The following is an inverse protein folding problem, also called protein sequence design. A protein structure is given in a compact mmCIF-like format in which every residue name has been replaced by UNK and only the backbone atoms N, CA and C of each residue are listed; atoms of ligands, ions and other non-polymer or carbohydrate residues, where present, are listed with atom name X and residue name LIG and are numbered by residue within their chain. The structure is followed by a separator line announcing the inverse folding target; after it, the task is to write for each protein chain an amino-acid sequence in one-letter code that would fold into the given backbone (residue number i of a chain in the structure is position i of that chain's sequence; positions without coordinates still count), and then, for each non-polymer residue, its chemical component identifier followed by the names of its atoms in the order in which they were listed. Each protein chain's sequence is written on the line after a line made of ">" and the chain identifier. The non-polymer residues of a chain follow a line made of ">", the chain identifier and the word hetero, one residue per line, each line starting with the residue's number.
data_IF_161668627568
#
_entry.id   IF_161668627568
#
_cell.length_a   1.000
_cell.length_b   1.000
_cell.length_c   1.000
_cell.angle_alpha   90.00
_cell.angle_beta   90.00
_cell.angle_gamma   90.00
#
_symmetry.space_group_name_H-M   'P 1'
#
loop_
_entity.id
_entity.type
_entity.pdbx_description
1 polymer ?
#
# COMPACT_ATOMS: atom_id res chain seq x y z
N UNK A 1 12.90 -16.42 -6.73
CA UNK A 1 13.41 -15.87 -6.31
C UNK A 1 14.05 -14.67 -7.36
N UNK A 2 13.67 -15.40 -8.61
CA UNK A 2 13.78 -14.19 -9.92
C UNK A 2 12.65 -12.78 -9.45
N UNK A 3 11.97 -13.24 -8.99
CA UNK A 3 10.23 -12.24 -8.80
C UNK A 3 10.97 -10.83 -7.93
N UNK A 4 11.47 -11.31 -6.58
CA UNK A 4 11.79 -10.16 -5.73
C UNK A 4 13.03 -9.26 -6.16
N UNK A 5 13.88 -10.14 -6.90
CA UNK A 5 14.95 -8.86 -7.54
C UNK A 5 14.42 -8.20 -8.48
N UNK A 6 13.25 -8.59 -9.45
CA UNK A 6 12.44 -7.24 -10.52
C UNK A 6 11.92 -6.30 -9.91
N UNK A 7 10.98 -7.23 -8.62
CA UNK A 7 10.54 -5.86 -7.80
C UNK A 7 10.78 -4.88 -7.15
N UNK A 8 12.22 -5.44 -6.56
CA UNK A 8 13.65 -4.75 -6.06
C UNK A 8 13.93 -3.31 -7.28
N UNK A 9 14.41 -4.03 -8.53
CA UNK A 9 14.29 -3.07 -9.30
C UNK A 9 13.60 -2.13 -9.91
N UNK A 10 12.04 -2.61 -9.98
CA UNK A 10 11.26 -1.87 -10.44
C UNK A 10 10.92 -0.43 -9.38
N UNK A 11 11.34 -1.21 -8.08
CA UNK A 11 10.98 0.20 -6.91
C UNK A 11 12.17 0.99 -6.74
N UNK A 12 13.67 0.69 -6.96
CA UNK A 12 14.39 1.23 -7.62
C UNK A 12 14.67 2.49 -8.35
N UNK A 13 14.05 2.01 -9.45
CA UNK A 13 13.70 2.72 -10.15
C UNK A 13 12.71 3.94 -10.31
N UNK A 14 11.73 3.22 -10.00
CA UNK A 14 10.25 4.27 -9.55
C UNK A 14 10.48 4.99 -8.31
N UNK A 15 11.42 4.99 -7.47
CA UNK A 15 11.53 5.39 -6.04
C UNK A 15 10.21 5.29 -5.53
N UNK A 16 9.26 4.23 -5.68
CA UNK A 16 7.69 4.27 -5.11
C UNK A 16 8.12 2.19 -4.56
N UNK A 17 7.04 2.32 -3.66
CA UNK A 17 6.79 1.12 -3.54
C UNK A 17 5.60 0.55 -4.36
N UNK A 18 6.18 -0.55 -4.85
CA UNK A 18 5.21 -1.26 -5.81
C UNK A 18 3.76 -2.01 -5.18
N UNK A 19 2.63 -1.88 -5.85
CA UNK A 19 1.84 -2.62 -5.21
C UNK A 19 1.33 -3.79 -4.90
N UNK A 20 2.31 -4.65 -5.71
CA UNK A 20 2.18 -6.25 -5.53
C UNK A 20 3.44 -6.50 -4.08
N UNK A 21 4.14 -5.54 -3.62
CA UNK A 21 4.54 -5.52 -2.18
C UNK A 21 3.74 -4.96 -0.91
N UNK A 22 2.65 -3.82 -1.31
CA UNK A 22 1.86 -3.72 -0.42
C UNK A 22 0.76 -4.68 -0.50
N UNK A 23 0.36 -5.19 -1.40
CA UNK A 23 -0.59 -6.73 -1.39
C UNK A 23 0.28 -7.77 -0.78
N UNK A 24 1.45 -8.58 -0.81
CA UNK A 24 1.83 -9.05 0.16
C UNK A 24 2.26 -8.64 1.46
N UNK A 25 1.44 -7.33 1.93
CA UNK A 25 1.62 -6.60 3.32
C UNK A 25 -0.09 -6.74 3.97
N UNK A 26 -0.44 -7.10 3.00
CA UNK A 26 -2.13 -7.12 3.98
C UNK A 26 -3.29 -6.42 2.74
N UNK A 27 -2.58 -5.48 1.68
CA UNK A 27 -3.41 -4.26 1.10
C UNK A 27 -4.57 -5.33 0.16
N UNK A 28 -5.70 -4.97 0.44
CA UNK A 28 -6.57 -5.49 -0.63
C UNK A 28 -7.31 -4.72 -1.45
N UNK A 29 -6.72 -4.94 -2.70
CA UNK A 29 -6.88 -4.45 -4.13
C UNK A 29 -8.47 -5.54 -5.01
N UNK A 30 -9.13 -4.82 -5.56
CA UNK A 30 -10.05 -5.53 -6.56
C UNK A 30 -9.34 -5.57 -7.99
N UNK A 31 -10.59 -5.90 -9.14
CA UNK A 31 -9.71 -6.14 -10.40
C UNK A 31 -9.80 -4.11 -11.13
N UNK A 32 -9.33 -4.37 -12.19
CA UNK A 32 -8.76 -2.95 -12.77
C UNK A 32 -8.43 -1.75 -12.03
N UNK A 33 -7.78 -2.13 -10.82
CA UNK A 33 -7.04 -1.14 -10.13
C UNK A 33 -5.75 -0.53 -10.87
N UNK A 34 -5.99 0.81 -11.14
CA UNK A 34 -4.73 1.73 -11.92
C UNK A 34 -3.98 2.41 -10.78
N UNK A 35 -2.99 2.25 -10.42
CA UNK A 35 -2.03 3.74 -9.49
C UNK A 35 -1.33 4.42 -10.58
N UNK A 36 -1.49 5.70 -10.57
CA UNK A 36 -0.78 6.42 -11.29
C UNK A 36 0.47 6.71 -10.64
N UNK A 37 1.13 7.75 -11.37
CA UNK A 37 2.12 8.13 -10.49
C UNK A 37 2.45 8.96 -9.45
N UNK A 38 3.75 8.37 -8.48
CA UNK A 38 3.80 9.23 -7.18
C UNK A 38 2.69 8.54 -5.94
N UNK A 39 2.16 7.61 -6.49
CA UNK A 39 1.08 7.24 -5.33
C UNK A 39 1.93 7.03 -4.07
N UNK A 40 1.19 7.40 -2.79
CA UNK A 40 1.97 6.73 -1.15
C UNK A 40 0.61 5.98 -0.77
N UNK A 41 0.73 4.80 -0.65
CA UNK A 41 -0.05 3.77 0.56
C UNK A 41 0.75 3.43 1.53
N UNK A 42 0.04 3.79 2.84
CA UNK A 42 1.00 3.46 3.76
C UNK A 42 1.31 1.68 3.95
N UNK A 43 2.56 1.86 3.76
CA UNK A 43 2.69 0.00 3.92
C UNK A 43 3.09 0.03 5.58
N UNK A 44 2.96 0.86 6.42
CA UNK A 44 3.04 0.16 7.89
C UNK A 44 2.02 -0.02 8.51
N UNK A 45 0.39 0.15 7.84
CA UNK A 45 -0.63 -0.48 8.15
C UNK A 45 -1.40 -0.62 6.78
N UNK A 46 -1.21 -0.57 5.47
CA UNK A 46 -1.87 -1.55 4.44
C UNK A 46 -2.64 -2.35 4.38
N UNK A 47 -2.95 -3.35 5.73
CA UNK A 47 -3.82 -4.54 5.74
C UNK A 47 -5.37 -3.96 6.25
N UNK A 48 -5.38 -2.73 6.77
CA UNK A 48 -6.55 -1.91 6.91
C UNK A 48 -7.14 -1.61 5.71
N UNK A 49 -6.98 -1.52 4.06
CA UNK A 49 -6.89 -0.85 3.55
C UNK A 49 -7.74 -1.71 2.35
N UNK A 50 -8.77 -1.90 1.76
CA UNK A 50 -9.90 -2.19 0.53
C UNK A 50 -9.92 -1.28 -0.47
N UNK A 51 -9.41 -1.61 -1.58
CA UNK A 51 -9.43 -1.09 -2.72
C UNK A 51 -10.39 -1.76 -3.29
N UNK A 52 -11.60 -1.32 -3.91
CA UNK A 52 -12.41 -2.50 -4.99
C UNK A 52 -12.40 -2.24 -6.24
N UNK A 53 -12.92 -2.76 -7.06
CA UNK A 53 -12.74 -2.88 -8.57
C UNK A 53 -13.16 -1.42 -9.60
N UNK A 54 -12.58 -1.53 -10.04
CA UNK A 54 -12.74 -0.61 -11.42
C UNK A 54 -12.19 0.88 -10.72
N UNK A 55 -11.05 0.60 -9.84
CA UNK A 55 -10.50 2.39 -9.37
C UNK A 55 -9.21 2.70 -9.99
N UNK A 56 -9.01 4.23 -10.23
CA UNK A 56 -7.70 4.60 -10.44
C UNK A 56 -7.68 5.33 -9.65
N UNK A 57 -6.45 5.31 -9.00
CA UNK A 57 -5.44 6.33 -8.46
C UNK A 57 -4.99 7.84 -9.11
N UNK A 58 -5.60 8.79 -8.91
CA UNK A 58 -4.53 9.84 -9.91
C UNK A 58 -3.24 9.56 -9.22
N UNK A 59 -2.39 10.93 -9.66
CA UNK A 59 -1.13 11.12 -10.02
C UNK A 59 -1.10 11.67 -8.22
N UNK A 60 -0.15 11.06 -7.57
CA UNK A 60 -0.25 11.57 -6.24
C UNK A 60 -1.18 11.37 -5.46
N UNK A 61 -2.02 10.54 -5.21
CA UNK A 61 -2.84 10.37 -4.25
C UNK A 61 -2.17 9.60 -3.08
N UNK A 62 -2.17 10.54 -1.56
CA UNK A 62 -1.95 9.62 -0.75
C UNK A 62 -2.87 9.17 0.30
N UNK A 63 -2.84 8.17 0.37
CA UNK A 63 -3.66 7.21 1.14
C UNK A 63 -2.88 6.60 2.73
N UNK A 64 -3.24 7.81 4.30
CA UNK A 64 -2.34 7.48 5.25
C UNK A 64 -3.67 6.71 6.26
N UNK A 65 -2.92 6.16 6.88
CA UNK A 65 -3.82 4.79 7.79
C UNK A 65 -3.05 4.53 9.53
N UNK A 66 -3.85 4.67 10.31
CA UNK A 66 -2.93 4.51 11.30
C UNK A 66 -3.77 3.24 12.36
N UNK A 67 -3.29 2.53 12.65
CA UNK A 67 -4.46 1.71 13.95
C UNK A 67 -3.52 2.06 15.06
N UNK A 68 -5.12 2.62 16.04
CA UNK A 68 -5.18 3.57 17.11
C UNK A 68 -5.43 2.50 18.30
N UNK A 69 -6.41 0.80 17.73
CA UNK A 69 -7.43 0.16 18.22
C UNK A 69 -7.24 -0.16 19.73
N UNK A 70 -5.61 0.24 19.82
CA UNK A 70 -5.30 -0.61 21.23
C UNK A 70 -5.03 0.37 22.36
N UNK A 71 -5.31 2.08 21.77
CA UNK A 71 -4.91 3.03 22.69
C UNK A 71 -6.62 2.78 23.63
N UNK A 72 -7.33 2.76 23.00
CA UNK A 72 -8.65 2.91 23.76
C UNK A 72 -8.46 1.38 25.35
N UNK A 73 -8.06 0.51 24.89
CA UNK A 73 -7.59 -0.68 25.95
C UNK A 73 -6.07 -0.45 26.74
N UNK A 74 -5.54 -0.02 26.24
CA UNK A 74 -4.07 0.01 26.81
C UNK A 74 -3.42 1.42 27.43
N UNK A 75 -3.90 2.16 26.71
CA UNK A 75 -3.75 3.74 26.43
C UNK A 75 -2.18 4.04 26.06
N UNK A 76 -2.26 2.94 25.11
CA UNK A 76 -0.36 2.82 23.88
C UNK A 76 -1.33 2.36 22.66
N UNK A 77 -0.36 3.28 22.04
CA UNK A 77 -0.39 2.90 20.28
C UNK A 77 1.33 3.28 20.05
N UNK A 78 1.32 2.45 18.81
CA UNK A 78 2.54 2.29 18.00
C UNK A 78 2.49 3.12 16.60
#
# INVERSE_FOLDING_TARGET
>A
MFSKIKLFMKSKLRREVPTEFLISKGLRVGENFKRLDHCIIDYSHCWLITIEDNVTFAPRVHILVHDASTKTHLNYTK
#
